data_IF_963986365069
#
_entry.id   IF_963986365069
#
_cell.length_a   1.000
_cell.length_b   1.000
_cell.length_c   1.000
_cell.angle_alpha   90.00
_cell.angle_beta   90.00
_cell.angle_gamma   90.00
#
_symmetry.space_group_name_H-M   'P 1'
#
loop_
_entity.id
_entity.type
_entity.pdbx_description
1 polymer ?
#
# COMPACT_ATOMS: atom_id res chain seq x y z
N UNK A 1 -8.43 41.27 11.77
CA UNK A 1 -8.31 39.64 10.93
C UNK A 1 -7.54 38.84 11.22
N UNK A 2 -5.95 39.07 11.14
CA UNK A 2 -5.28 37.94 11.46
C UNK A 2 -5.26 37.35 12.63
N UNK A 3 -4.94 38.08 13.76
CA UNK A 3 -5.64 37.87 15.45
C UNK A 3 -6.41 36.96 15.61
N UNK A 4 -7.32 36.84 14.60
CA UNK A 4 -8.82 35.90 15.12
C UNK A 4 -8.60 34.58 14.69
N UNK A 5 -7.61 34.74 13.05
CA UNK A 5 -7.40 33.62 12.46
C UNK A 5 -6.09 32.92 13.81
N UNK A 6 -5.40 33.45 14.20
CA UNK A 6 -4.26 32.46 14.54
C UNK A 6 -5.30 32.42 16.28
N UNK A 7 -5.91 33.06 16.63
CA UNK A 7 -7.12 32.77 18.00
C UNK A 7 -7.68 31.12 17.99
N UNK A 8 -8.33 31.24 16.68
CA UNK A 8 -9.09 30.20 15.99
C UNK A 8 -8.21 29.25 15.99
N UNK A 9 -6.51 29.06 16.07
CA UNK A 9 -5.35 27.92 15.42
C UNK A 9 -5.12 27.91 16.93
N UNK A 10 -5.12 28.07 17.82
CA UNK A 10 -4.62 28.35 19.86
C UNK A 10 -4.93 27.05 20.58
N UNK A 11 -6.29 26.39 19.73
CA UNK A 11 -7.46 25.65 20.73
C UNK A 11 -6.29 24.04 21.39
N UNK A 12 -6.85 23.13 21.93
CA UNK A 12 -6.16 21.99 22.69
C UNK A 12 -6.00 20.93 21.20
N UNK A 13 -4.88 20.91 20.46
CA UNK A 13 -4.19 20.24 19.45
C UNK A 13 -5.11 19.35 18.68
N UNK A 14 -6.27 19.55 18.38
CA UNK A 14 -7.27 18.67 17.34
C UNK A 14 -6.48 18.24 16.16
N UNK A 15 -5.30 16.78 15.94
CA UNK A 15 -4.78 16.60 14.96
C UNK A 15 -5.61 15.56 13.77
N UNK A 16 -6.72 15.35 13.93
CA UNK A 16 -7.00 14.50 13.04
C UNK A 16 -8.39 15.55 12.95
N UNK A 17 -9.40 14.72 12.39
CA UNK A 17 -11.23 14.92 11.98
C UNK A 17 -11.05 16.78 11.22
N UNK A 18 -12.50 16.94 11.57
CA UNK A 18 -13.27 17.95 10.76
C UNK A 18 -11.80 19.33 11.60
N UNK A 19 -12.77 19.02 12.64
CA UNK A 19 -11.91 20.47 13.64
C UNK A 19 -10.56 20.81 13.32
N UNK A 20 -9.08 19.57 13.12
CA UNK A 20 -7.66 19.85 12.68
C UNK A 20 -8.22 20.50 11.26
N UNK A 21 -9.03 20.25 10.25
CA UNK A 21 -8.85 20.14 9.17
C UNK A 21 -9.81 22.02 8.88
N UNK A 22 -10.33 22.22 9.90
CA UNK A 22 -11.03 23.60 10.30
C UNK A 22 -9.41 24.59 10.77
N UNK A 23 -9.28 24.29 11.40
CA UNK A 23 -8.10 24.91 11.83
C UNK A 23 -6.37 25.25 10.85
N UNK A 24 -6.11 24.13 10.36
CA UNK A 24 -5.34 23.68 9.25
C UNK A 24 -5.58 25.03 8.15
N UNK A 25 -7.30 24.98 7.75
CA UNK A 25 -7.18 26.34 6.70
C UNK A 25 -7.82 27.70 6.84
N UNK A 26 -7.64 27.56 8.66
CA UNK A 26 -7.53 29.23 8.96
C UNK A 26 -5.92 29.74 9.36
N UNK A 27 -5.61 28.36 9.23
CA UNK A 27 -3.57 28.89 8.96
C UNK A 27 -3.05 29.34 7.73
N UNK A 28 -3.74 28.22 6.63
CA UNK A 28 -3.27 28.84 5.61
C UNK A 28 -4.23 30.27 5.21
N UNK A 29 -5.19 30.70 5.99
CA UNK A 29 -5.77 32.29 5.52
C UNK A 29 -4.78 32.85 6.28
N UNK A 30 -4.30 32.98 7.21
CA UNK A 30 -3.50 33.61 8.43
C UNK A 30 -2.15 33.92 7.16
N UNK A 31 -1.73 33.06 6.81
CA UNK A 31 -0.51 33.17 6.50
C UNK A 31 -0.75 33.71 4.78
N UNK A 32 -1.60 33.58 4.48
CA UNK A 32 -1.68 34.93 3.08
C UNK A 32 -2.45 36.15 3.60
N UNK A 33 -2.31 36.32 4.51
CA UNK A 33 -2.97 37.90 5.40
C UNK A 33 -1.88 38.25 5.93
N UNK A 34 -1.12 37.39 6.70
CA UNK A 34 0.42 38.07 7.08
C UNK A 34 1.30 38.04 5.81
N UNK A 35 0.82 37.14 4.40
CA UNK A 35 2.28 37.72 3.57
C UNK A 35 1.75 38.68 2.75
N UNK A 36 0.28 39.45 2.81
CA UNK A 36 -0.18 40.52 2.18
C UNK A 36 0.35 41.85 2.92
N UNK A 37 0.13 41.27 4.30
CA UNK A 37 0.78 42.47 4.88
C UNK A 37 2.34 42.96 4.56
N UNK A 38 2.70 41.79 4.74
CA UNK A 38 4.41 42.08 4.53
C UNK A 38 4.76 43.09 3.16
N UNK A 39 4.14 41.99 1.89
CA UNK A 39 4.34 42.77 0.30
C UNK A 39 3.30 44.29 0.70
N UNK A 40 2.96 45.08 1.16
CA UNK A 40 2.69 46.67 1.76
C UNK A 40 4.15 47.08 1.57
N UNK A 41 5.00 46.86 2.10
CA UNK A 41 6.23 47.41 2.64
C UNK A 41 7.54 46.92 1.65
N UNK A 42 7.27 45.54 1.35
CA UNK A 42 8.30 45.18 -0.26
C UNK A 42 7.83 44.20 -0.50
N UNK A 43 8.36 44.21 -1.93
CA UNK A 43 8.45 42.97 -3.26
C UNK A 43 9.47 42.11 -2.89
N UNK A 44 10.48 42.24 -1.82
CA UNK A 44 11.64 40.74 -1.79
C UNK A 44 10.78 40.00 -1.31
N UNK A 45 10.90 38.72 -1.72
CA UNK A 45 10.70 37.53 -0.65
C UNK A 45 11.39 37.34 0.90
N UNK A 46 12.57 37.65 0.64
CA UNK A 46 13.67 37.35 2.02
C UNK A 46 13.09 38.27 2.87
N UNK A 47 12.59 39.75 2.39
CA UNK A 47 12.21 40.74 3.16
C UNK A 47 10.57 40.32 4.05
N UNK A 48 9.99 39.64 2.52
CA UNK A 48 8.51 39.08 3.04
C UNK A 48 8.54 38.27 4.47
N UNK A 49 9.46 37.13 4.30
CA UNK A 49 10.10 35.59 5.12
C UNK A 49 10.07 36.97 6.10
N UNK A 50 11.04 37.67 6.52
CA UNK A 50 11.53 37.84 7.61
C UNK A 50 10.50 38.51 8.68
N UNK A 51 9.46 39.12 8.10
CA UNK A 51 8.09 39.78 8.29
C UNK A 51 8.18 39.13 9.52
N UNK A 52 8.00 39.81 10.92
CA UNK A 52 7.15 39.29 12.31
C UNK A 52 5.94 38.17 12.36
N UNK A 53 5.16 39.06 11.21
CA UNK A 53 3.76 38.00 11.28
C UNK A 53 3.87 37.40 10.73
N UNK A 54 4.72 37.06 9.51
CA UNK A 54 5.32 35.71 9.11
C UNK A 54 5.71 34.44 8.88
N UNK A 55 6.81 34.74 10.31
CA UNK A 55 7.64 34.01 11.18
C UNK A 55 6.43 33.45 11.95
N UNK A 56 5.96 34.32 12.76
CA UNK A 56 4.66 33.96 13.72
C UNK A 56 3.67 32.73 13.13
N UNK A 57 3.02 32.86 11.70
CA UNK A 57 2.12 32.21 11.42
C UNK A 57 3.55 31.00 10.69
N UNK A 58 3.99 31.09 10.49
CA UNK A 58 5.23 29.80 9.80
C UNK A 58 5.38 29.32 10.96
N UNK A 59 5.68 29.64 12.51
CA UNK A 59 6.02 28.80 13.68
C UNK A 59 4.37 28.06 14.15
N UNK A 60 3.51 28.73 13.99
CA UNK A 60 2.40 27.71 13.88
C UNK A 60 2.19 26.91 13.08
N UNK A 61 2.07 27.19 11.88
CA UNK A 61 2.16 25.75 10.56
C UNK A 61 3.17 24.53 11.00
N UNK A 62 4.39 24.97 11.10
CA UNK A 62 5.71 24.27 11.20
C UNK A 62 5.22 23.26 13.02
N UNK A 63 4.44 23.70 13.73
CA UNK A 63 4.22 22.76 15.26
C UNK A 63 2.88 22.09 14.34
N UNK A 64 2.09 22.57 13.70
CA UNK A 64 0.68 21.46 12.43
C UNK A 64 1.10 21.40 11.67
N UNK A 65 2.08 20.79 10.73
CA UNK A 65 2.12 20.11 9.36
C UNK A 65 1.78 19.43 9.08
N UNK A 66 1.80 18.50 10.23
CA UNK A 66 1.21 17.07 10.24
C UNK A 66 -0.51 17.43 10.95
N UNK A 67 -1.38 17.85 10.58
CA UNK A 67 -2.44 18.13 11.30
C UNK A 67 -3.44 18.09 10.19
N UNK A 68 -4.72 17.52 10.41
CA UNK A 68 -5.72 16.95 8.72
C UNK A 68 -5.11 18.50 7.95
N UNK A 69 -5.22 17.83 6.45
CA UNK A 69 -4.84 18.84 5.17
C UNK A 69 -4.46 19.94 5.59
N UNK A 70 -3.52 20.22 6.57
CA UNK A 70 -2.37 21.47 6.32
C UNK A 70 -1.60 21.51 5.11
N UNK A 71 -1.09 20.49 4.60
CA UNK A 71 -0.53 20.59 3.68
C UNK A 71 -0.77 21.06 2.23
N UNK A 72 -2.23 20.13 2.28
CA UNK A 72 -3.90 20.89 0.90
C UNK A 72 -3.82 22.10 1.49
N UNK A 73 -4.28 22.34 2.25
CA UNK A 73 -4.44 23.88 2.38
C UNK A 73 -3.64 25.01 1.97
N UNK A 74 -2.67 24.60 2.11
CA UNK A 74 -1.43 25.61 2.00
C UNK A 74 -0.74 26.04 0.58
N UNK A 75 -1.44 24.48 -0.30
CA UNK A 75 -0.88 24.16 -1.57
C UNK A 75 -2.05 24.98 -2.13
N UNK A 76 -3.48 25.10 -2.05
CA UNK A 76 -4.21 25.58 -2.73
C UNK A 76 -4.29 27.47 -2.72
N UNK A 77 -3.42 27.71 -1.79
CA UNK A 77 -3.33 29.58 -1.82
C UNK A 77 -1.70 29.92 -2.40
N UNK A 78 -2.49 30.26 -3.74
CA UNK A 78 -1.37 30.60 -4.94
C UNK A 78 -0.68 31.93 -4.45
N UNK A 79 -1.45 32.62 -3.34
CA UNK A 79 -0.18 34.08 -2.92
C UNK A 79 0.63 33.66 -2.02
N UNK A 80 0.92 32.55 -1.47
CA UNK A 80 2.18 32.10 -0.17
C UNK A 80 2.78 31.30 -1.29
N UNK A 81 2.65 30.80 -2.56
CA UNK A 81 3.48 29.87 -3.31
C UNK A 81 5.01 30.58 -3.58
N UNK A 82 5.26 31.70 -3.74
CA UNK A 82 6.19 32.41 -3.63
C UNK A 82 7.54 32.05 -2.39
N UNK A 83 6.85 31.96 -1.39
CA UNK A 83 7.58 31.78 -0.07
C UNK A 83 7.67 30.47 0.23
N UNK A 84 6.76 29.30 -0.16
CA UNK A 84 6.79 27.82 0.10
C UNK A 84 7.94 27.54 -1.09
N UNK A 85 7.74 27.83 -2.27
CA UNK A 85 8.81 27.50 -3.40
C UNK A 85 10.55 27.50 -2.85
N UNK A 86 10.54 29.06 -1.95
CA UNK A 86 11.82 29.45 -1.56
C UNK A 86 12.53 28.77 -0.33
N UNK A 87 11.53 27.77 -0.12
CA UNK A 87 11.80 26.88 1.34
C UNK A 87 11.87 27.73 2.54
N UNK A 88 10.79 28.20 2.73
CA UNK A 88 10.33 29.38 3.67
C UNK A 88 10.04 28.64 5.25
N UNK A 89 9.20 27.96 4.43
CA UNK A 89 8.53 26.77 5.65
C UNK A 89 9.82 25.71 6.10
N UNK A 90 10.19 24.96 5.06
CA UNK A 90 11.23 24.24 5.31
C UNK A 90 12.20 24.54 6.51
N UNK A 91 12.20 25.88 6.40
CA UNK A 91 13.40 26.61 7.12
C UNK A 91 12.98 26.83 8.80
N UNK A 92 11.45 27.08 8.74
CA UNK A 92 11.05 27.27 10.42
C UNK A 92 10.52 25.56 10.82
N UNK A 93 10.82 24.35 9.99
CA UNK A 93 10.86 23.30 10.67
C UNK A 93 11.87 23.03 11.66
N UNK A 94 12.14 22.97 12.43
CA UNK A 94 13.19 22.86 13.61
C UNK A 94 14.01 20.63 13.09
N UNK A 95 14.85 20.15 12.35
CA UNK A 95 15.04 19.35 11.59
C UNK A 95 16.19 19.22 12.52
N UNK A 96 16.11 17.65 13.12
CA UNK A 96 17.54 17.06 13.35
C UNK A 96 18.56 16.40 12.54
N UNK A 97 19.49 17.37 12.63
CA UNK A 97 20.44 17.04 11.72
C UNK A 97 20.99 15.85 11.56
N UNK A 98 21.53 15.44 13.26
CA UNK A 98 21.82 14.13 13.34
C UNK A 98 20.63 12.80 13.04
N UNK A 99 19.68 13.33 13.57
CA UNK A 99 18.56 12.36 12.62
C UNK A 99 18.48 11.83 11.31
N UNK A 100 18.60 12.96 10.65
CA UNK A 100 18.57 13.49 8.99
C UNK A 100 19.55 12.56 8.49
N UNK A 101 20.86 12.88 9.02
CA UNK A 101 22.46 12.65 8.56
C UNK A 101 22.05 10.57 8.80
N UNK A 102 21.83 10.35 10.62
CA UNK A 102 21.27 8.76 10.29
C UNK A 102 20.87 8.03 9.72
N UNK A 103 19.23 9.04 9.08
CA UNK A 103 18.31 7.78 8.17
C UNK A 103 18.82 8.03 6.87
N UNK A 104 19.51 9.20 6.47
CA UNK A 104 20.26 8.87 5.34
C UNK A 104 21.34 7.75 5.00
N UNK A 105 21.98 7.96 6.46
CA UNK A 105 23.53 6.69 6.50
C UNK A 105 22.32 5.13 5.63
N UNK A 106 21.72 4.95 6.81
CA UNK A 106 20.72 3.95 6.75
C UNK A 106 20.31 3.24 5.62
N UNK A 107 19.17 4.35 5.46
CA UNK A 107 18.83 4.18 3.72
C UNK A 107 19.82 4.08 2.75
N UNK A 108 20.78 4.59 2.55
CA UNK A 108 21.89 4.37 1.68
C UNK A 108 22.67 2.90 1.74
N UNK A 109 22.82 2.63 2.90
CA UNK A 109 23.58 1.02 3.36
C UNK A 109 22.34 0.39 3.24
N UNK A 110 20.79 0.36 3.53
CA UNK A 110 19.65 -0.49 3.11
C UNK A 110 19.82 -0.95 1.75
N UNK A 111 19.95 0.06 0.87
CA UNK A 111 20.06 0.16 -0.88
C UNK A 111 21.25 -0.62 -1.41
N UNK A 112 22.35 0.05 -0.53
CA UNK A 112 23.96 -0.61 -0.93
C UNK A 112 23.76 -2.13 -0.49
N UNK A 113 23.11 -2.78 0.87
CA UNK A 113 22.99 -3.94 0.82
C UNK A 113 22.22 -4.97 0.09
N UNK A 114 21.04 -3.99 -0.20
CA UNK A 114 20.10 -4.85 -1.36
C UNK A 114 20.90 -4.75 -2.53
N UNK A 115 21.69 -3.91 -3.42
CA UNK A 115 22.33 -3.95 -4.34
C UNK A 115 23.33 -4.72 -4.62
N UNK A 116 24.37 -5.21 -3.42
CA UNK A 116 25.46 -5.87 -2.84
C UNK A 116 24.26 -7.55 -3.12
N UNK A 117 23.83 -7.92 -1.81
CA UNK A 117 23.70 -9.32 -1.39
C UNK A 117 21.71 -9.43 -2.01
N UNK A 118 21.49 -8.76 -2.52
CA UNK A 118 20.15 -9.13 -2.81
C UNK A 118 18.78 -8.87 -1.93
N UNK A 119 17.72 -9.22 -2.14
CA UNK A 119 16.60 -9.27 -1.57
C UNK A 119 16.98 -9.84 0.27
N UNK A 120 17.02 -8.84 1.19
CA UNK A 120 16.85 -9.86 2.43
C UNK A 120 15.44 -10.08 2.71
N UNK A 121 15.21 -11.59 3.29
CA UNK A 121 14.13 -12.52 4.11
C UNK A 121 13.28 -11.11 4.86
N UNK A 122 12.47 -10.92 4.66
CA UNK A 122 11.37 -10.48 5.40
C UNK A 122 11.08 -11.36 6.73
N UNK A 123 10.77 -11.05 7.86
CA UNK A 123 10.75 -11.86 9.50
C UNK A 123 9.66 -12.62 9.32
N UNK A 124 8.83 -11.32 8.62
CA UNK A 124 7.05 -12.86 7.77
C UNK A 124 7.16 -14.16 7.13
N UNK A 125 8.46 -14.08 6.35
CA UNK A 125 8.22 -14.95 5.44
C UNK A 125 8.68 -16.17 6.22
N UNK A 126 9.22 -16.37 7.35
CA UNK A 126 9.93 -17.62 8.20
C UNK A 126 8.31 -17.97 8.86
N UNK A 127 7.23 -17.49 8.60
CA UNK A 127 6.15 -18.08 9.69
C UNK A 127 5.61 -18.74 8.68
N UNK A 128 4.66 -19.95 9.78
CA UNK A 128 3.70 -20.74 9.38
C UNK A 128 2.29 -20.24 9.15
N UNK A 129 1.85 -21.03 8.00
CA UNK A 129 0.18 -20.18 7.60
C UNK A 129 -0.53 -19.84 9.50
N UNK A 130 -0.42 -20.59 10.00
CA UNK A 130 -0.99 -20.17 11.37
C UNK A 130 -0.43 -19.38 11.99
N UNK A 131 0.11 -18.85 12.18
CA UNK A 131 0.93 -17.76 12.53
C UNK A 131 0.66 -16.77 11.98
N UNK A 132 0.55 -16.31 10.45
CA UNK A 132 0.16 -15.39 9.61
C UNK A 132 -1.70 -15.27 9.70
N UNK A 133 -2.21 -16.30 9.76
CA UNK A 133 -3.46 -15.92 9.99
C UNK A 133 -3.28 -15.51 11.11
N UNK A 134 -3.00 -15.91 12.44
CA UNK A 134 -3.13 -14.83 13.80
C UNK A 134 -2.84 -13.60 13.78
N UNK A 135 -1.80 -13.75 13.04
CA UNK A 135 -1.28 -12.09 13.25
C UNK A 135 -2.35 -11.24 12.37
N UNK A 136 -2.50 -11.69 11.20
CA UNK A 136 -3.99 -11.04 10.55
C UNK A 136 -5.19 -10.71 11.34
N UNK A 137 -5.55 -11.63 11.76
CA UNK A 137 -7.03 -11.43 13.40
C UNK A 137 -6.04 -10.64 13.93
N UNK A 138 -4.80 -10.29 14.73
CA UNK A 138 -4.69 -9.43 15.63
C UNK A 138 -4.66 -8.28 15.23
N UNK A 139 -3.85 -7.54 13.96
CA UNK A 139 -3.92 -6.60 13.31
C UNK A 139 -5.37 -5.94 12.68
N UNK A 140 -6.43 -6.97 12.43
CA UNK A 140 -7.78 -6.91 12.15
C UNK A 140 -8.59 -6.05 13.38
N UNK A 141 -8.14 -7.16 14.24
CA UNK A 141 -9.23 -6.58 15.98
C UNK A 141 -8.66 -5.38 16.38
N UNK A 142 -6.92 -5.05 15.93
CA UNK A 142 -6.57 -3.50 16.66
C UNK A 142 -6.77 -2.38 15.88
N UNK A 143 -7.30 -2.43 14.04
CA UNK A 143 -6.81 -1.82 13.31
C UNK A 143 -8.74 -1.43 12.92
N UNK A 144 -9.40 -2.28 12.64
CA UNK A 144 -10.82 -2.25 11.52
C UNK A 144 -11.55 -1.69 12.37
N UNK A 145 -11.86 -1.68 13.76
CA UNK A 145 -12.55 -1.18 14.11
C UNK A 145 -13.53 -0.16 13.53
N UNK A 146 -13.26 1.15 13.15
CA UNK A 146 -14.06 2.14 13.05
C UNK A 146 -14.38 1.71 11.49
N UNK A 147 -14.01 0.86 10.64
CA UNK A 147 -14.35 0.55 9.34
C UNK A 147 -15.87 -0.14 9.34
N UNK A 148 -15.98 -1.32 10.66
CA UNK A 148 -16.69 -2.21 10.80
C UNK A 148 -17.82 -1.02 11.19
N UNK A 149 -17.82 0.01 12.28
CA UNK A 149 -18.78 1.03 12.44
C UNK A 149 -19.03 1.79 11.83
N UNK A 150 -18.40 1.99 10.02
CA UNK A 150 -18.76 3.00 9.38
C UNK A 150 -19.67 2.10 8.50
N UNK A 151 -19.46 0.42 8.37
CA UNK A 151 -20.54 -0.18 7.37
C UNK A 151 -21.43 -0.55 8.41
N UNK A 152 -21.90 -0.46 9.52
CA UNK A 152 -22.90 -0.78 10.32
C UNK A 152 -22.85 -1.67 11.01
N UNK A 153 -21.60 -2.73 10.79
CA UNK A 153 -21.57 -4.07 10.94
C UNK A 153 -21.11 -3.97 12.38
N UNK A 154 -21.69 -5.03 13.12
CA UNK A 154 -20.78 -5.33 14.57
C UNK A 154 -19.16 -6.44 14.37
N UNK A 155 -18.32 -6.07 14.69
CA UNK A 155 -16.98 -6.18 14.68
C UNK A 155 -16.53 -7.88 15.32
N UNK A 156 -16.58 -8.72 14.46
CA UNK A 156 -16.67 -10.15 14.48
C UNK A 156 -15.47 -10.40 15.74
N UNK A 157 -15.86 -11.22 16.72
CA UNK A 157 -14.93 -12.06 17.85
C UNK A 157 -13.71 -12.51 17.41
N UNK A 158 -13.69 -13.53 16.48
CA UNK A 158 -12.88 -14.15 15.54
C UNK A 158 -13.02 -14.20 14.33
N UNK A 159 -12.51 -14.02 13.09
CA UNK A 159 -12.41 -14.50 11.57
C UNK A 159 -11.97 -15.90 11.60
N UNK A 160 -11.78 -16.95 11.95
CA UNK A 160 -11.99 -17.79 12.47
C UNK A 160 -13.33 -18.53 12.40
N UNK A 161 -14.02 -18.13 11.42
CA UNK A 161 -16.00 -18.03 11.60
C UNK A 161 -16.31 -19.52 11.21
N UNK A 162 -15.61 -20.32 10.58
CA UNK A 162 -15.75 -22.04 10.54
C UNK A 162 -14.87 -22.65 11.26
N UNK A 163 -15.44 -24.20 11.61
CA UNK A 163 -14.14 -25.11 12.02
C UNK A 163 -13.43 -25.14 10.83
N UNK A 164 -12.26 -25.75 10.94
CA UNK A 164 -11.19 -25.97 10.43
C UNK A 164 -11.71 -27.15 9.03
N UNK A 165 -11.24 -27.26 8.07
CA UNK A 165 -12.09 -28.37 6.84
C UNK A 165 -11.15 -29.89 7.05
N UNK A 166 -11.95 -30.68 6.98
CA UNK A 166 -11.45 -32.22 7.04
C UNK A 166 -10.93 -32.43 5.64
N UNK A 167 -10.34 -33.72 5.70
CA UNK A 167 -9.71 -34.26 4.18
C UNK A 167 -10.83 -34.45 3.22
N UNK A 168 -11.78 -35.36 4.13
CA UNK A 168 -12.67 -35.29 2.88
C UNK A 168 -13.67 -34.61 2.77
N UNK A 169 -14.12 -32.82 3.26
CA UNK A 169 -14.23 -31.74 2.44
C UNK A 169 -13.06 -31.47 1.48
N UNK A 170 -12.16 -31.24 1.62
CA UNK A 170 -11.33 -31.11 0.70
C UNK A 170 -11.21 -31.86 -0.46
N UNK A 171 -11.54 -33.42 -0.25
CA UNK A 171 -11.42 -34.10 -1.68
C UNK A 171 -12.62 -33.94 -1.97
N UNK A 172 -13.66 -33.68 -1.64
CA UNK A 172 -14.72 -33.36 -2.35
C UNK A 172 -14.76 -32.09 -2.92
N UNK A 173 -14.77 -31.54 -2.90
CA UNK A 173 -13.83 -29.84 -3.34
C UNK A 173 -12.98 -30.27 -4.52
N UNK A 174 -12.03 -30.78 -4.71
CA UNK A 174 -10.81 -31.17 -4.95
C UNK A 174 -11.62 -32.09 -6.37
N UNK A 175 -12.50 -32.59 -5.83
CA UNK A 175 -13.23 -33.69 -6.73
C UNK A 175 -14.16 -33.06 -7.93
N UNK A 176 -15.13 -31.84 -7.16
CA UNK A 176 -16.24 -30.98 -7.50
C UNK A 176 -15.20 -30.12 -8.55
N UNK A 177 -14.08 -29.54 -8.14
CA UNK A 177 -13.81 -28.47 -9.48
C UNK A 177 -12.51 -29.49 -10.24
N UNK A 178 -12.70 -30.67 -10.31
CA UNK A 178 -11.52 -31.72 -11.29
C UNK A 178 -10.23 -31.18 -11.38
N UNK A 179 -9.70 -30.43 -10.43
CA UNK A 179 -8.18 -30.06 -9.83
C UNK A 179 -7.61 -30.66 -8.58
N UNK A 180 -6.69 -30.69 -8.35
CA UNK A 180 -5.53 -30.46 -6.98
C UNK A 180 -5.27 -29.27 -6.41
N UNK A 181 -5.24 -29.04 -5.81
CA UNK A 181 -5.38 -27.94 -4.80
C UNK A 181 -3.96 -27.84 -4.17
N UNK A 182 -3.38 -26.40 -4.38
CA UNK A 182 -2.18 -25.92 -3.62
C UNK A 182 -2.12 -26.89 -2.11
N UNK A 183 -0.52 -27.18 -2.03
CA UNK A 183 -0.89 -27.95 -0.53
C UNK A 183 -0.80 -26.46 0.56
N UNK A 184 -0.16 -25.51 0.49
CA UNK A 184 -0.12 -24.39 1.04
C UNK A 184 -1.54 -23.93 1.18
N UNK A 185 -2.32 -23.76 0.26
CA UNK A 185 -4.21 -23.25 0.16
C UNK A 185 -4.94 -24.67 0.86
N UNK A 186 -4.58 -26.13 1.05
CA UNK A 186 -5.11 -26.99 1.96
C UNK A 186 -4.60 -26.58 3.38
N UNK A 187 -3.48 -26.38 3.23
CA UNK A 187 -2.79 -26.18 4.87
C UNK A 187 -4.06 -24.89 5.10
N UNK A 188 -3.91 -23.85 4.71
CA UNK A 188 -5.09 -23.06 5.17
C UNK A 188 -6.60 -23.88 5.53
N UNK A 189 -7.10 -24.45 4.29
CA UNK A 189 -8.61 -24.71 4.92
C UNK A 189 -8.50 -25.34 5.73
N UNK A 190 -7.62 -26.44 6.55
CA UNK A 190 -7.28 -27.66 7.34
C UNK A 190 -6.90 -26.38 8.97
N UNK A 191 -6.82 -25.22 8.70
CA UNK A 191 -6.67 -24.28 10.13
C UNK A 191 -7.59 -23.58 10.06
N UNK A 192 -8.80 -22.81 8.77
CA UNK A 192 -9.64 -21.92 9.07
C UNK A 192 -10.94 -22.16 7.94
N UNK A 193 -10.77 -22.88 7.40
CA UNK A 193 -12.15 -23.25 5.77
C UNK A 193 -12.82 -21.97 5.66
N UNK A 194 -12.08 -21.22 5.19
CA UNK A 194 -11.85 -19.90 4.88
C UNK A 194 -11.92 -18.62 6.03
N UNK A 195 -12.21 -17.22 5.99
CA UNK A 195 -11.22 -16.47 6.95
C UNK A 195 -12.42 -15.06 6.55
N UNK A 196 -12.66 -14.55 8.12
CA UNK A 196 -13.09 -13.53 7.91
C UNK A 196 -12.64 -11.86 7.03
N UNK A 197 -13.57 -10.97 6.69
CA UNK A 197 -12.86 -10.03 6.30
C UNK A 197 -11.85 -9.10 6.93
N UNK A 198 -10.40 -9.49 6.40
CA UNK A 198 -9.21 -9.23 7.57
C UNK A 198 -9.06 -7.33 6.94
N UNK A 199 -8.07 -6.70 7.91
CA UNK A 199 -7.86 -5.65 7.89
C UNK A 199 -6.32 -5.33 6.45
N UNK A 200 -6.98 -4.87 5.60
CA UNK A 200 -5.37 -4.44 4.58
C UNK A 200 -4.46 -3.52 4.89
N UNK A 201 -4.81 -2.68 5.64
CA UNK A 201 -3.75 -1.24 5.80
C UNK A 201 -4.72 -0.25 5.11
N UNK A 202 -5.86 -0.34 5.04
CA UNK A 202 -6.59 0.72 4.63
C UNK A 202 -8.07 1.13 4.77
N UNK A 203 -8.68 -0.89 3.85
CA UNK A 203 -9.71 -1.21 3.87
C UNK A 203 -10.07 -2.75 4.25
N UNK A 204 -11.35 -3.19 4.50
CA UNK A 204 -11.72 -4.62 4.75
C UNK A 204 -11.21 -5.32 3.13
N UNK A 205 -10.38 -6.12 2.92
CA UNK A 205 -10.28 -6.96 1.91
C UNK A 205 -11.80 -8.13 2.22
N UNK A 206 -12.26 -8.45 0.99
CA UNK A 206 -13.01 -9.39 0.59
C UNK A 206 -12.70 -10.92 1.86
N UNK A 207 -13.77 -11.25 2.49
CA UNK A 207 -13.57 -12.82 2.95
C UNK A 207 -13.19 -13.54 2.45
N UNK A 208 -12.46 -14.44 3.12
CA UNK A 208 -11.50 -15.69 2.05
C UNK A 208 -12.67 -17.42 1.94
N UNK A 209 -13.27 -17.33 0.85
CA UNK A 209 -14.14 -18.55 0.62
C UNK A 209 -14.02 -19.74 1.66
N UNK A 210 -14.78 -20.81 1.96
CA UNK A 210 -14.64 -21.80 2.83
C UNK A 210 -15.21 -22.70 1.64
N UNK A 211 -14.74 -24.27 1.93
CA UNK A 211 -14.86 -25.31 0.57
C UNK A 211 -15.93 -25.21 0.38
N UNK A 212 -17.29 -24.86 0.76
CA UNK A 212 -18.60 -24.87 0.00
C UNK A 212 -18.68 -24.09 -0.82
N UNK A 213 -18.16 -22.37 -0.65
CA UNK A 213 -18.60 -21.31 -1.64
C UNK A 213 -16.93 -21.46 -2.73
N UNK A 214 -15.98 -22.14 -2.53
CA UNK A 214 -14.88 -22.03 -3.31
C UNK A 214 -15.94 -22.83 -4.65
N UNK A 215 -15.87 -22.17 -6.14
CA UNK A 215 -16.00 -22.17 -7.16
C UNK A 215 -15.46 -21.64 -8.34
N UNK A 216 -15.57 -21.83 -9.49
CA UNK A 216 -14.74 -21.00 -10.72
C UNK A 216 -15.49 -19.71 -10.86
N UNK A 217 -14.89 -18.70 -10.98
CA UNK A 217 -15.10 -17.70 -11.22
C UNK A 217 -16.06 -17.62 -12.55
N UNK A 218 -16.62 -16.36 -12.27
CA UNK A 218 -17.61 -15.64 -13.12
C UNK A 218 -16.57 -14.31 -14.04
N UNK A 219 -16.09 -14.85 -15.11
CA UNK A 219 -15.39 -13.99 -15.57
C UNK A 219 -15.99 -12.50 -16.09
N UNK A 220 -16.13 -11.62 -15.53
CA UNK A 220 -16.47 -10.23 -16.71
C UNK A 220 -15.46 -9.59 -16.91
N UNK A 221 -14.09 -9.86 -16.71
CA UNK A 221 -13.03 -9.43 -17.13
C UNK A 221 -12.18 -10.19 -17.90
N UNK A 222 -12.96 -10.91 -18.97
CA UNK A 222 -12.09 -11.99 -20.10
C UNK A 222 -11.23 -11.05 -20.53
N UNK A 223 -10.68 -10.00 -20.80
CA UNK A 223 -10.24 -9.34 -21.84
C UNK A 223 -8.99 -9.02 -20.64
N UNK A 224 -8.48 -9.01 -19.70
CA UNK A 224 -7.43 -8.41 -18.80
C UNK A 224 -6.04 -9.47 -18.95
N UNK A 225 -5.01 -8.65 -19.16
CA UNK A 225 -3.98 -10.00 -19.20
C UNK A 225 -3.68 -10.92 -18.14
N UNK A 226 -3.04 -11.37 -18.20
CA UNK A 226 -2.26 -12.87 -16.64
C UNK A 226 -0.87 -12.33 -16.73
N UNK A 227 -0.71 -10.63 -15.94
CA UNK A 227 0.92 -10.40 -15.70
C UNK A 227 1.32 -11.51 -14.27
N UNK A 228 2.33 -11.69 -14.46
CA UNK A 228 3.05 -12.51 -13.11
C UNK A 228 4.13 -11.92 -12.47
N UNK A 229 4.22 -10.37 -13.14
CA UNK A 229 5.28 -9.27 -12.05
C UNK A 229 4.91 -8.30 -12.48
N UNK A 230 5.24 -7.78 -11.83
CA UNK A 230 4.54 -5.56 -11.43
C UNK A 230 5.86 -5.31 -12.19
N UNK A 231 5.68 -3.81 -13.14
CA UNK A 231 6.25 -3.14 -12.94
C UNK A 231 6.13 -1.77 -12.87
N UNK A 232 7.61 -1.56 -12.49
CA UNK A 232 7.73 -0.37 -12.00
C UNK A 232 7.30 0.87 -12.78
N UNK A 233 7.12 0.85 -14.01
CA UNK A 233 6.40 1.70 -14.64
C UNK A 233 5.33 2.05 -14.37
N UNK A 234 4.06 1.16 -14.14
CA UNK A 234 2.96 0.90 -13.84
C UNK A 234 2.28 0.56 -15.05
N UNK A 235 2.79 -0.15 -16.55
CA UNK A 235 3.02 -0.12 -17.80
C UNK A 235 3.09 -1.48 -17.98
N UNK A 236 2.65 -2.25 -18.81
CA UNK A 236 2.59 -3.55 -19.11
C UNK A 236 3.40 -3.62 -20.02
N UNK A 237 4.90 -3.85 -20.24
CA UNK A 237 5.62 -3.18 -21.33
C UNK A 237 6.13 -4.82 -22.09
N UNK A 238 5.52 -6.00 -21.66
CA UNK A 238 5.96 -6.97 -22.49
C UNK A 238 4.81 -7.13 -23.01
N UNK A 239 5.60 -7.66 -24.91
CA UNK A 239 4.45 -7.77 -26.11
C UNK A 239 4.85 -9.17 -26.73
N UNK A 240 3.73 -9.94 -27.03
CA UNK A 240 4.36 -10.90 -27.47
C UNK A 240 3.63 -10.68 -29.25
N UNK A 241 4.52 -11.63 -30.26
CA UNK A 241 4.49 -11.48 -32.06
C UNK A 241 2.81 -11.58 -32.45
N UNK A 242 2.07 -12.60 -32.04
CA UNK A 242 1.12 -13.22 -33.49
C UNK A 242 -0.01 -13.17 -32.62
N UNK A 243 -0.45 -13.06 -30.80
CA UNK A 243 -1.62 -13.75 -30.14
C UNK A 243 -2.07 -12.39 -29.27
N UNK A 244 -1.07 -11.93 -29.01
CA UNK A 244 -1.72 -10.78 -27.67
C UNK A 244 -1.73 -11.69 -26.30
N UNK A 245 -1.32 -10.76 -25.61
CA UNK A 245 -0.91 -11.41 -24.12
C UNK A 245 -2.13 -12.33 -23.65
N UNK A 246 -1.70 -13.56 -23.15
CA UNK A 246 -2.92 -14.29 -22.79
C UNK A 246 -3.52 -13.65 -21.60
N UNK A 247 -4.94 -13.90 -21.31
CA UNK A 247 -6.15 -13.16 -20.55
C UNK A 247 -6.53 -14.39 -19.56
N UNK A 248 -7.29 -13.95 -18.83
CA UNK A 248 -7.74 -14.77 -17.91
C UNK A 248 -9.31 -15.66 -18.27
N UNK A 249 -9.17 -17.47 -19.25
CA UNK A 249 -10.02 -17.97 -19.13
C UNK A 249 -10.68 -18.74 -17.93
N UNK A 250 -10.21 -18.63 -17.07
CA UNK A 250 -10.51 -19.45 -15.80
C UNK A 250 -10.05 -19.17 -14.32
N UNK A 251 -10.31 -19.22 -13.74
CA UNK A 251 -9.79 -18.82 -12.47
C UNK A 251 -10.73 -19.50 -11.19
N UNK A 252 -10.16 -19.66 -9.67
CA UNK A 252 -10.72 -20.01 -9.07
C UNK A 252 -11.27 -19.11 -7.65
N UNK A 253 -12.08 -18.47 -7.56
CA UNK A 253 -12.63 -17.11 -6.74
C UNK A 253 -12.32 -18.08 -5.02
N UNK A 254 -11.40 -17.45 -4.39
CA UNK A 254 -11.18 -17.09 -3.01
C UNK A 254 -11.39 -16.28 -2.45
N UNK A 255 -12.05 -15.27 -2.66
CA UNK A 255 -12.74 -14.01 -2.11
C UNK A 255 -13.39 -13.13 -3.29
N UNK A 256 -14.23 -12.27 -3.19
CA UNK A 256 -14.73 -10.99 -3.71
C UNK A 256 -15.50 -10.12 -2.65
N UNK A 257 -15.69 -9.30 -3.24
CA UNK A 257 -16.53 -8.10 -2.36
C UNK A 257 -16.45 -6.87 -3.76
N UNK A 258 -17.28 -5.93 -4.18
CA UNK A 258 -17.43 -5.32 -5.52
C UNK A 258 -16.71 -5.34 -6.45
N UNK A 259 -15.54 -4.83 -6.52
CA UNK A 259 -14.37 -4.61 -6.99
C UNK A 259 -13.32 -5.40 -6.79
N UNK A 260 -13.15 -6.11 -6.07
CA UNK A 260 -12.08 -6.78 -5.27
C UNK A 260 -12.14 -8.08 -5.51
N UNK A 261 -11.53 -8.45 -6.10
CA UNK A 261 -11.48 -10.42 -5.93
C UNK A 261 -10.25 -10.35 -6.42
N UNK A 262 -10.16 -12.23 -5.25
CA UNK A 262 -8.83 -12.72 -4.83
C UNK A 262 -9.07 -13.84 -5.86
N UNK A 263 -7.89 -14.47 -7.15
CA UNK A 263 -7.93 -15.73 -7.51
C UNK A 263 -7.28 -16.73 -7.61
N UNK A 264 -7.29 -17.74 -7.66
CA UNK A 264 -6.24 -18.83 -7.84
C UNK A 264 -6.15 -18.82 -9.79
N UNK A 265 -4.80 -18.17 -10.35
CA UNK A 265 -4.72 -19.07 -11.25
C UNK A 265 -4.16 -20.59 -11.94
N UNK A 266 -5.31 -21.50 -12.59
CA UNK A 266 -4.88 -22.63 -12.27
C UNK A 266 -3.69 -22.94 -13.50
N UNK A 267 -2.85 -24.64 -13.70
CA UNK A 267 -1.75 -24.34 -13.55
C UNK A 267 -2.05 -24.03 -15.18
N UNK A 268 -2.64 -24.83 -15.72
CA UNK A 268 -3.23 -24.43 -17.41
C UNK A 268 -2.76 -23.15 -17.77
N UNK A 269 -3.53 -21.73 -17.35
CA UNK A 269 -3.65 -20.71 -17.23
C UNK A 269 -2.08 -19.72 -17.01
N UNK A 270 -1.92 -20.95 -15.94
CA UNK A 270 -0.09 -19.66 -15.73
C UNK A 270 0.44 -20.60 -16.55
N UNK A 271 0.57 -21.75 -17.55
CA UNK A 271 1.17 -22.28 -17.93
C UNK A 271 1.24 -21.18 -19.43
N UNK A 272 -0.03 -20.48 -19.86
CA UNK A 272 0.00 -19.52 -21.00
C UNK A 272 0.71 -18.53 -21.21
N UNK A 273 0.54 -18.11 -19.17
CA UNK A 273 1.45 -16.74 -19.12
C UNK A 273 2.94 -17.17 -19.34
N UNK A 274 3.61 -18.31 -18.29
CA UNK A 274 4.56 -18.51 -18.95
C UNK A 274 5.56 -18.73 -20.19
N UNK A 275 4.51 -19.31 -21.42
CA UNK A 275 4.76 -19.49 -22.49
C UNK A 275 5.24 -17.97 -23.13
N UNK A 276 3.81 -17.52 -22.89
CA UNK A 276 4.18 -15.97 -23.29
C UNK A 276 5.25 -15.11 -22.79
N UNK A 277 5.77 -15.05 -21.49
CA UNK A 277 6.92 -14.71 -20.87
C UNK A 277 8.04 -15.17 -21.72
N UNK A 278 7.91 -16.56 -21.89
CA UNK A 278 9.32 -16.92 -23.12
C UNK A 278 9.33 -16.18 -24.26
N UNK A 279 8.16 -15.92 -24.92
CA UNK A 279 7.89 -15.81 -25.89
C UNK A 279 8.83 -14.43 -26.26
N UNK A 280 8.21 -13.11 -25.25
CA UNK A 280 8.53 -12.11 -25.30
C UNK A 280 10.04 -12.16 -24.91
N UNK A 281 10.44 -12.57 -23.69
CA UNK A 281 12.20 -12.79 -23.75
C UNK A 281 12.73 -13.46 -24.27
N UNK A 282 12.20 -13.50 -25.52
CA UNK A 282 12.99 -14.32 -26.35
C UNK A 282 13.49 -13.32 -27.87
N UNK A 283 12.18 -12.65 -27.89
CA UNK A 283 11.73 -11.85 -28.87
C UNK A 283 12.96 -10.56 -29.17
N UNK A 284 13.73 -10.62 -30.50
CA UNK A 284 14.17 -9.91 -31.08
C UNK A 284 14.21 -8.53 -30.99
N UNK A 285 12.88 -8.19 -31.21
CA UNK A 285 12.32 -6.55 -30.79
C UNK A 285 12.47 -6.15 -29.46
N UNK A 286 12.36 -7.14 -28.47
CA UNK A 286 12.53 -6.47 -26.98
C UNK A 286 13.81 -5.83 -26.65
N UNK A 287 14.08 -4.85 -26.10
CA UNK A 287 14.73 -4.10 -26.13
C UNK A 287 16.01 -4.39 -25.00
N UNK A 288 17.22 -4.55 -24.95
CA UNK A 288 18.00 -5.30 -24.06
C UNK A 288 18.07 -4.71 -23.01
N UNK A 289 18.10 -3.56 -22.38
CA UNK A 289 17.75 -2.63 -21.04
C UNK A 289 16.51 -3.15 -20.38
N UNK A 290 15.15 -3.58 -21.45
CA UNK A 290 13.83 -3.76 -20.67
C UNK A 290 13.92 -5.49 -20.33
N UNK A 291 14.60 -6.51 -21.45
CA UNK A 291 14.91 -7.78 -20.82
C UNK A 291 15.36 -8.31 -19.69
N UNK A 292 16.60 -7.30 -19.48
CA UNK A 292 17.41 -6.81 -18.37
C UNK A 292 16.70 -6.86 -16.93
N UNK A 293 16.27 -5.44 -16.59
CA UNK A 293 14.88 -5.25 -16.35
C UNK A 293 13.90 -6.18 -15.46
N UNK A 294 13.20 -6.61 -16.89
CA UNK A 294 12.45 -7.66 -16.47
C UNK A 294 12.83 -8.86 -16.05
N UNK A 295 13.88 -9.29 -16.02
CA UNK A 295 14.60 -10.90 -15.58
C UNK A 295 15.13 -10.05 -13.86
N UNK A 296 15.17 -8.84 -13.83
CA UNK A 296 15.57 -8.37 -12.23
C UNK A 296 14.33 -8.76 -11.54
N UNK A 297 12.89 -8.11 -11.66
CA UNK A 297 11.89 -8.15 -11.54
C UNK A 297 11.69 -9.55 -10.75
N UNK A 298 11.68 -10.21 -11.93
CA UNK A 298 11.47 -11.39 -11.90
C UNK A 298 12.23 -12.26 -10.95
N UNK A 299 13.37 -12.28 -10.89
CA UNK A 299 14.47 -12.49 -9.70
C UNK A 299 14.42 -11.95 -8.45
N UNK A 300 13.75 -10.94 -8.70
CA UNK A 300 13.21 -10.31 -6.85
C UNK A 300 12.14 -11.26 -6.45
N UNK A 301 11.01 -10.90 -7.32
CA UNK A 301 9.76 -11.76 -7.00
C UNK A 301 9.45 -13.33 -6.62
N UNK A 302 10.28 -13.71 -7.23
CA UNK A 302 10.38 -15.11 -7.71
C UNK A 302 11.94 -16.16 -7.08
N UNK A 303 12.63 -15.20 -7.07
CA UNK A 303 14.08 -15.75 -6.68
C UNK A 303 15.07 -16.30 -7.67
N UNK A 304 14.15 -16.67 -9.01
CA UNK A 304 15.02 -16.67 -10.46
C UNK A 304 13.85 -16.91 -11.00
N UNK A 305 14.44 -16.73 -12.44
CA UNK A 305 13.31 -17.13 -13.67
C UNK A 305 13.26 -18.76 -13.49
N UNK A 306 14.25 -19.66 -13.24
CA UNK A 306 13.71 -20.98 -13.26
C UNK A 306 12.67 -21.36 -12.02
N UNK A 307 12.69 -20.13 -10.90
CA UNK A 307 11.34 -20.84 -9.74
C UNK A 307 10.30 -20.29 -10.50
N UNK A 308 9.93 -19.09 -11.11
CA UNK A 308 8.81 -18.51 -12.07
C UNK A 308 8.63 -20.04 -12.82
N UNK A 309 9.13 -20.56 -13.40
CA UNK A 309 8.44 -21.67 -14.59
C UNK A 309 8.35 -22.69 -14.13
N UNK A 310 8.37 -22.80 -12.87
CA UNK A 310 7.64 -24.12 -11.97
C UNK A 310 6.61 -23.61 -11.13
N UNK A 311 6.09 -22.35 -11.59
CA UNK A 311 4.58 -22.03 -11.26
C UNK A 311 4.00 -22.70 -12.13
N UNK A 312 3.11 -23.43 -10.70
CA UNK A 312 1.92 -24.45 -10.90
C UNK A 312 0.43 -23.90 -10.63
N UNK A 313 0.35 -22.28 -9.60
CA UNK A 313 -0.33 -22.17 -8.91
C UNK A 313 0.20 -20.37 -8.95
N UNK A 314 -0.67 -19.52 -9.38
CA UNK A 314 -0.43 -17.94 -9.02
C UNK A 314 -1.59 -17.75 -7.51
N UNK A 315 -1.41 -16.77 -6.79
CA UNK A 315 -2.53 -16.17 -5.85
C UNK A 315 -2.62 -14.72 -6.90
N UNK A 316 -3.93 -13.96 -7.41
CA UNK A 316 -3.90 -12.83 -8.22
C UNK A 316 -5.04 -11.73 -7.45
N UNK A 317 -4.69 -10.71 -6.62
CA UNK A 317 -5.49 -9.64 -6.81
C UNK A 317 -5.92 -8.75 -7.50
N UNK A 318 -7.68 -9.07 -7.39
CA UNK A 318 -7.51 -7.62 -8.45
C UNK A 318 -8.54 -6.56 -7.69
N UNK A 319 -7.98 -5.52 -8.41
CA UNK A 319 -8.61 -4.06 -7.85
C UNK A 319 -8.74 -3.04 -8.76
N UNK A 320 -9.47 -2.35 -9.37
CA UNK A 320 -10.03 -1.30 -9.92
C UNK A 320 -8.82 -1.23 -11.48
N UNK A 321 -8.66 -2.34 -12.15
CA UNK A 321 -8.20 -2.47 -13.41
C UNK A 321 -6.54 -2.88 -12.99
N UNK A 322 -5.90 -3.15 -11.63
CA UNK A 322 -4.52 -3.50 -11.43
C UNK A 322 -4.54 -4.94 -11.06
N UNK A 323 -3.53 -6.18 -11.20
CA UNK A 323 -3.56 -7.36 -10.58
C UNK A 323 -2.50 -7.77 -9.84
N UNK A 324 -2.44 -7.81 -8.72
CA UNK A 324 -0.91 -8.72 -8.41
C UNK A 324 -1.11 -10.04 -8.38
N UNK A 325 -0.01 -10.58 -9.15
CA UNK A 325 0.61 -12.17 -8.31
C UNK A 325 1.20 -11.93 -7.22
N UNK A 326 0.83 -12.91 -6.62
CA UNK A 326 1.81 -13.59 -5.16
C UNK A 326 3.11 -14.96 -5.25
N UNK A 327 2.48 -15.81 -6.37
CA UNK A 327 3.31 -16.76 -6.29
C UNK A 327 2.85 -17.69 -5.87
N UNK A 328 2.40 -17.60 -4.44
CA UNK A 328 1.74 -18.58 -3.47
C UNK A 328 0.78 -18.16 -3.02
N UNK A 329 -0.12 -18.94 -2.08
CA UNK A 329 -1.03 -19.00 -1.20
C UNK A 329 -0.38 -18.41 0.51
N UNK A 330 0.59 -18.52 0.52
CA UNK A 330 1.86 -18.73 1.89
C UNK A 330 2.07 -17.04 1.12
N UNK A 331 2.70 -16.59 0.05
CA UNK A 331 2.95 -15.26 -0.15
C UNK A 331 2.02 -14.39 0.10
N UNK A 332 0.81 -15.12 -0.56
CA UNK A 332 -0.30 -13.75 -0.43
C UNK A 332 -0.71 -13.51 0.73
N UNK A 333 -0.25 -14.28 1.98
CA UNK A 333 -1.22 -14.03 2.92
C UNK A 333 0.05 -13.35 3.67
N UNK A 334 1.44 -13.68 3.46
CA UNK A 334 2.28 -12.84 4.18
C UNK A 334 2.61 -11.30 3.67
N UNK A 335 1.99 -11.15 2.39
CA UNK A 335 1.53 -9.33 1.96
C UNK A 335 0.72 -9.31 2.71
N UNK A 336 -0.35 -10.06 2.80
CA UNK A 336 -1.70 -9.39 3.63
C UNK A 336 -1.07 -8.99 5.02
N UNK A 337 -0.34 -10.11 5.41
CA UNK A 337 0.17 -9.54 6.84
C UNK A 337 0.83 -8.36 7.13
N UNK A 338 2.01 -8.17 5.70
CA UNK A 338 2.30 -6.63 5.94
C UNK A 338 1.96 -5.83 5.57
N UNK A 339 1.07 -5.69 4.97
CA UNK A 339 0.15 -4.45 4.30
C UNK A 339 -1.40 -4.32 5.58
N UNK A 340 -1.40 -5.09 6.47
CA UNK A 340 -2.35 -5.34 8.24
C UNK A 340 -1.31 -4.40 9.08
N UNK A 341 -0.65 -4.56 9.21
CA UNK A 341 0.77 -4.31 10.06
C UNK A 341 0.99 -2.70 9.46
N UNK A 342 1.19 -2.46 8.71
CA UNK A 342 1.11 -0.99 8.10
C UNK A 342 -0.49 -0.74 8.83
N UNK A 343 -0.73 0.47 10.19
CA UNK A 343 -1.62 0.99 10.76
C UNK A 343 -2.68 1.39 9.26
N UNK A 344 -3.87 1.58 9.46
CA UNK A 344 -4.77 2.73 8.90
C UNK A 344 -3.75 3.87 8.92
N UNK A 345 -3.52 4.24 7.65
CA UNK A 345 -3.31 5.31 6.69
C UNK A 345 -4.57 6.32 7.73
N UNK A 346 -4.54 6.63 9.03
CA UNK A 346 -5.54 7.29 9.50
C UNK A 346 -5.32 8.59 8.90
N UNK A 347 -4.82 9.36 8.23
CA UNK A 347 -3.68 10.67 8.61
C UNK A 347 -3.29 10.24 9.76
N UNK A 348 -2.37 10.61 9.23
CA UNK A 348 -1.39 11.68 10.61
C UNK A 348 -1.42 10.87 11.86
N UNK A 349 -1.25 10.07 12.63
CA UNK A 349 -0.46 9.39 13.91
C UNK A 349 0.53 8.87 13.08
N UNK A 350 0.99 8.29 12.08
CA UNK A 350 2.53 8.06 12.40
C UNK A 350 3.22 9.61 11.42
N UNK A 351 2.50 10.05 12.90
CA UNK A 351 3.80 11.86 11.79
C UNK A 351 5.22 11.50 11.26
N UNK A 352 5.83 10.24 12.08
CA UNK A 352 7.13 10.34 11.78
C UNK A 352 7.17 9.25 10.19
N UNK A 353 6.18 8.68 9.78
CA UNK A 353 6.12 8.00 8.39
C UNK A 353 5.69 9.09 7.51
N UNK A 354 4.92 9.77 7.73
CA UNK A 354 3.98 10.54 6.66
C UNK A 354 4.79 11.70 5.88
N UNK A 355 6.10 12.31 6.96
CA UNK A 355 6.76 13.09 6.23
C UNK A 355 8.38 13.25 6.89
N UNK A 356 9.18 13.14 6.15
CA UNK A 356 10.88 13.21 6.40
C UNK A 356 11.41 13.88 7.25
N UNK A 357 10.50 14.79 7.24
CA UNK A 357 11.04 16.34 7.71
C UNK A 357 10.43 16.26 9.59
N UNK A 358 9.80 15.44 9.84
CA UNK A 358 8.74 14.95 10.87
C UNK A 358 9.32 14.57 12.34
N UNK A 359 9.60 12.79 11.34
CA UNK A 359 10.25 11.57 12.44
C UNK A 359 11.67 12.04 12.50
N UNK A 360 12.52 13.27 12.07
CA UNK A 360 13.34 13.87 12.36
C UNK A 360 13.43 15.25 12.83
N UNK A 361 12.67 15.50 13.83
CA UNK A 361 12.49 16.44 14.63
C UNK A 361 13.28 15.89 16.32
N UNK A 362 13.66 16.89 17.35
CA UNK A 362 14.33 16.64 18.52
C UNK A 362 13.32 16.40 19.54
N UNK A 363 13.36 14.90 19.91
CA UNK A 363 12.16 14.62 20.46
C UNK A 363 10.84 13.35 20.63
N UNK A 364 10.66 12.98 19.32
CA UNK A 364 10.13 12.33 18.31
C UNK A 364 10.45 10.75 19.18
N UNK A 365 9.55 9.63 19.51
CA UNK A 365 9.79 8.90 20.29
C UNK A 365 8.14 8.59 20.45
#
# INVERSE_FOLDING_TARGET
>A
MLGILLKNADGEDATTGGEAMGRSSALADAFVVAVRIASEHSSSIEEIEAHSKVQEVLGHISKRLAANQQIQYLTERRSIWPLLSAGALARSIPVDTVTVTNLAKDAIDTFTQRLKNGRNEHSIEKKSIKELLLELESNTIANAKDFYLELGEEMPESLFVLPPATDEQISALESKLKTKLPADYKEFLKLSNGFGRAWNGYFLDPALNDVDEIDWAEMYTADAPIELHETPTGCFDLETKDNGWPTYEKALQLGTEDLFDFWFLPPQEAAKALKAYKEALKSPEMPEDQRVQTLKIIDSKYGSWEALEKLEWDVVELSDGVNVSFGSFTQFLQEKVKSSAAGCWQGEGQIEEACFSYGCKPGGN
#
